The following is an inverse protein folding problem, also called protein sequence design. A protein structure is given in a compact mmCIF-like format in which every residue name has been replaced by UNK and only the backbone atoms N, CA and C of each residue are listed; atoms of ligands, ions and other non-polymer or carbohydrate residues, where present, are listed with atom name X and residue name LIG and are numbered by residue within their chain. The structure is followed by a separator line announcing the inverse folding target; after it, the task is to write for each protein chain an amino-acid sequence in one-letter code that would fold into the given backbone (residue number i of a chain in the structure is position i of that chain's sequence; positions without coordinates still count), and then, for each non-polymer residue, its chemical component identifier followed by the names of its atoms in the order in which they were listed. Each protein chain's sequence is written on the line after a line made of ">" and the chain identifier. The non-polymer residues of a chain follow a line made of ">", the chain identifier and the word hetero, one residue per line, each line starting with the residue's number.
data_IF_598500518932
#
_entry.id   IF_598500518932
#
_cell.length_a   1.000
_cell.length_b   1.000
_cell.length_c   1.000
_cell.angle_alpha   90.00
_cell.angle_beta   90.00
_cell.angle_gamma   90.00
#
_symmetry.space_group_name_H-M   'P 1'
#
loop_
_entity.id
_entity.type
_entity.pdbx_description
1 polymer ?
#
# COMPACT_ATOMS: atom_id res chain seq x y z
N UNK A 1 9.74 7.56 37.09
CA UNK A 1 9.32 6.53 36.98
C UNK A 1 8.89 5.90 35.73
N UNK A 2 9.97 5.31 35.45
CA UNK A 2 10.25 4.63 34.19
C UNK A 2 8.78 3.71 33.64
N UNK A 3 8.49 3.40 32.75
CA UNK A 3 7.42 2.66 31.88
C UNK A 3 8.34 1.61 31.68
N UNK A 4 7.96 0.11 32.14
CA UNK A 4 8.46 -1.27 31.34
C UNK A 4 8.08 -1.05 30.38
N UNK A 5 8.71 -1.43 29.12
CA UNK A 5 8.38 -2.10 27.72
C UNK A 5 8.25 -3.24 27.60
N UNK A 6 7.08 -3.73 27.04
CA UNK A 6 7.43 -5.54 27.20
C UNK A 6 7.16 -5.42 25.18
N UNK A 7 8.57 -5.99 25.03
CA UNK A 7 8.29 -6.62 23.61
C UNK A 7 8.46 -8.37 23.43
N UNK A 8 8.22 -8.65 22.27
CA UNK A 8 8.22 -9.73 21.65
C UNK A 8 8.45 -10.33 19.86
N UNK A 9 8.72 -11.52 19.61
CA UNK A 9 8.93 -11.64 18.01
C UNK A 9 8.61 -12.96 18.23
N UNK A 10 8.00 -12.93 16.46
CA UNK A 10 7.75 -14.21 15.93
C UNK A 10 8.59 -14.53 14.53
N UNK A 11 9.10 -16.02 14.28
CA UNK A 11 9.69 -16.25 13.00
C UNK A 11 9.07 -16.92 12.20
N UNK A 12 9.54 -16.92 10.73
CA UNK A 12 9.05 -17.70 10.03
C UNK A 12 8.55 -19.37 10.41
N UNK A 13 9.05 -20.01 11.77
CA UNK A 13 8.88 -21.00 12.15
C UNK A 13 7.77 -21.12 12.98
N UNK A 14 7.41 -19.90 13.15
CA UNK A 14 6.33 -19.85 14.03
C UNK A 14 6.40 -19.39 15.32
N UNK A 15 7.68 -19.68 15.97
CA UNK A 15 8.00 -19.72 17.31
C UNK A 15 8.11 -17.98 18.02
N UNK A 16 7.72 -18.24 19.01
CA UNK A 16 7.27 -16.84 20.10
C UNK A 16 8.64 -17.17 21.19
N UNK A 17 9.13 -15.98 20.66
CA UNK A 17 10.34 -15.38 21.45
C UNK A 17 10.41 -14.35 22.48
N UNK A 18 10.06 -14.15 23.97
CA UNK A 18 10.38 -13.11 24.80
C UNK A 18 12.01 -12.81 24.19
N UNK A 19 12.31 -11.62 24.03
CA UNK A 19 14.08 -11.55 23.94
C UNK A 19 14.65 -10.18 24.54
N UNK A 20 16.01 -10.74 25.40
CA UNK A 20 16.24 -9.36 26.16
C UNK A 20 18.12 -9.13 25.10
N UNK A 21 18.02 -9.59 23.97
CA UNK A 21 19.50 -9.38 23.26
C UNK A 21 19.07 -9.05 22.01
N UNK A 22 19.71 -8.37 21.02
CA UNK A 22 18.96 -8.00 19.68
C UNK A 22 19.79 -8.68 18.30
N UNK A 23 20.43 -10.16 19.37
CA UNK A 23 21.43 -10.91 17.67
C UNK A 23 20.54 -11.43 16.86
N UNK A 24 18.88 -11.83 17.60
CA UNK A 24 18.18 -12.62 16.48
C UNK A 24 17.40 -12.00 15.55
N UNK A 25 17.38 -10.85 15.64
CA UNK A 25 16.25 -10.37 14.34
C UNK A 25 16.83 -10.70 13.23
N UNK A 26 17.12 -10.92 12.62
CA UNK A 26 17.78 -11.16 10.94
C UNK A 26 16.67 -12.35 10.76
N UNK A 27 15.82 -13.04 11.74
CA UNK A 27 15.24 -14.08 11.39
C UNK A 27 14.04 -14.06 11.61
N UNK A 28 13.50 -13.13 11.92
CA UNK A 28 11.91 -12.73 12.71
C UNK A 28 11.28 -12.19 11.89
N UNK A 29 10.00 -12.58 11.55
CA UNK A 29 9.07 -12.47 10.24
C UNK A 29 8.23 -11.33 11.08
N UNK A 30 7.74 -11.45 12.38
CA UNK A 30 6.64 -10.42 12.70
C UNK A 30 7.99 -9.56 13.85
N UNK A 31 7.50 -8.08 14.26
CA UNK A 31 8.34 -7.94 15.53
C UNK A 31 6.86 -7.24 16.36
N UNK A 32 6.53 -6.81 17.64
CA UNK A 32 5.71 -6.37 18.30
C UNK A 32 6.51 -6.14 19.65
N UNK A 33 5.86 -4.61 19.67
CA UNK A 33 6.41 -3.99 20.79
C UNK A 33 4.47 -3.12 21.31
N UNK A 34 4.41 -4.28 22.61
CA UNK A 34 3.67 -3.05 23.20
C UNK A 34 4.16 -2.09 23.57
N UNK A 35 3.73 -0.65 23.52
CA UNK A 35 3.67 0.30 24.76
C UNK A 35 2.35 -0.14 25.79
N UNK A 36 2.43 -0.82 26.34
CA UNK A 36 1.03 -1.44 26.90
C UNK A 36 1.83 -2.04 28.09
N UNK A 37 1.49 -1.67 29.44
CA UNK A 37 1.91 -2.16 31.01
C UNK A 37 1.42 -3.54 30.93
N UNK A 38 1.31 -4.14 30.19
CA UNK A 38 0.17 -5.44 30.10
C UNK A 38 1.02 -6.86 29.24
N UNK A 39 1.68 -7.65 30.12
CA UNK A 39 2.86 -8.91 28.97
C UNK A 39 1.32 -9.43 28.67
N UNK A 40 -0.01 -9.89 29.63
CA UNK A 40 -0.92 -10.73 28.73
C UNK A 40 -1.15 -10.59 27.37
N UNK A 41 -1.72 -8.78 27.78
CA UNK A 41 -2.05 -8.44 26.22
C UNK A 41 -1.34 -8.52 25.31
N UNK A 42 0.37 -8.47 25.20
CA UNK A 42 1.34 -8.74 24.06
C UNK A 42 1.33 -10.19 23.76
N UNK A 43 1.07 -11.07 24.64
CA UNK A 43 1.23 -12.47 24.28
C UNK A 43 0.25 -13.37 24.02
N UNK A 44 -1.30 -12.41 23.89
CA UNK A 44 -2.65 -12.59 23.49
C UNK A 44 -2.60 -12.35 21.84
N UNK A 45 -1.90 -11.35 21.79
CA UNK A 45 -1.52 -10.57 20.37
C UNK A 45 -0.76 -11.46 19.44
N UNK A 46 0.57 -11.53 20.07
CA UNK A 46 1.40 -12.64 19.67
C UNK A 46 1.42 -14.11 19.03
N UNK A 47 -0.19 -14.30 20.19
CA UNK A 47 -0.53 -15.71 19.72
C UNK A 47 -1.18 -15.44 18.46
N UNK A 48 -2.24 -14.23 17.84
CA UNK A 48 -3.09 -14.19 16.75
C UNK A 48 -2.09 -13.77 16.25
N UNK A 49 -1.18 -13.28 15.48
CA UNK A 49 -0.27 -13.33 14.64
C UNK A 49 0.77 -14.39 14.21
N UNK A 50 0.68 -15.26 14.99
CA UNK A 50 1.69 -16.36 14.89
C UNK A 50 0.33 -17.45 14.46
N UNK A 51 -0.71 -17.46 14.51
CA UNK A 51 -1.57 -17.92 13.83
C UNK A 51 -1.93 -17.57 12.70
N UNK A 52 -1.84 -16.11 12.26
CA UNK A 52 -1.94 -15.70 10.68
C UNK A 52 -0.81 -16.38 10.33
N UNK A 53 0.28 -16.26 10.22
CA UNK A 53 1.63 -16.80 9.45
C UNK A 53 1.43 -18.57 9.50
N UNK A 54 0.96 -19.29 10.30
CA UNK A 54 0.83 -20.55 9.98
C UNK A 54 -0.43 -20.77 9.34
N UNK A 55 -1.35 -20.36 8.93
CA UNK A 55 -2.53 -20.66 7.88
C UNK A 55 -2.03 -20.68 6.29
N UNK A 56 -2.89 -21.99 6.34
CA UNK A 56 -2.26 -23.09 4.80
C UNK A 56 -3.48 -22.84 4.19
N UNK A 57 -3.79 -23.03 2.79
CA UNK A 57 -4.86 -23.17 2.21
C UNK A 57 -6.00 -24.05 2.36
N UNK A 58 -5.22 -25.11 2.89
CA UNK A 58 -6.40 -26.14 3.63
C UNK A 58 -7.16 -26.15 4.88
N UNK A 59 -6.37 -24.63 5.76
CA UNK A 59 -7.45 -24.24 6.66
C UNK A 59 -8.75 -23.15 6.33
N UNK A 60 -8.67 -22.77 4.95
CA UNK A 60 -9.41 -21.83 4.64
C UNK A 60 -10.79 -23.00 3.93
N UNK A 61 -10.48 -24.08 3.86
CA UNK A 61 -11.38 -24.79 2.89
C UNK A 61 -12.65 -25.30 3.78
N UNK A 62 -13.02 -25.06 4.58
CA UNK A 62 -13.90 -25.44 5.76
C UNK A 62 -13.77 -23.79 6.75
N UNK A 63 -15.33 -23.37 6.81
CA UNK A 63 -15.78 -23.18 7.80
C UNK A 63 -15.60 -23.37 9.38
N UNK A 64 -14.22 -23.03 10.09
CA UNK A 64 -14.33 -23.53 11.13
C UNK A 64 -14.99 -22.46 12.67
N UNK A 65 -15.40 -21.52 12.29
CA UNK A 65 -15.82 -20.46 13.34
C UNK A 65 -17.42 -20.41 13.38
N UNK A 66 -17.98 -20.51 14.57
CA UNK A 66 -19.70 -20.24 14.80
C UNK A 66 -20.17 -19.11 14.62
N UNK A 67 -20.99 -18.22 14.25
CA UNK A 67 -21.70 -17.40 14.74
C UNK A 67 -21.88 -17.11 16.33
N UNK A 68 -21.26 -15.82 16.67
CA UNK A 68 -21.26 -15.44 18.01
C UNK A 68 -20.71 -14.02 17.78
N UNK A 69 -22.07 -13.34 18.64
CA UNK A 69 -22.03 -11.59 18.29
C UNK A 69 -20.97 -10.95 19.40
N UNK A 70 -20.66 -12.00 20.57
CA UNK A 70 -19.58 -11.62 21.53
C UNK A 70 -18.24 -11.79 21.13
N UNK A 71 -17.90 -12.37 20.11
CA UNK A 71 -16.82 -12.58 19.57
C UNK A 71 -15.85 -11.33 18.68
N UNK A 72 -14.60 -11.23 18.59
CA UNK A 72 -13.92 -10.51 17.64
C UNK A 72 -13.34 -11.24 16.89
N UNK A 73 -13.37 -11.56 15.53
CA UNK A 73 -12.73 -12.07 14.54
C UNK A 73 -11.94 -11.33 13.33
N UNK A 74 -11.22 -12.22 12.39
CA UNK A 74 -10.50 -11.96 11.46
C UNK A 74 -11.32 -12.55 10.30
N UNK A 75 -11.69 -12.35 8.95
CA UNK A 75 -12.35 -12.57 8.09
C UNK A 75 -11.63 -11.94 6.79
N UNK A 76 -11.63 -13.70 5.88
CA UNK A 76 -11.10 -12.90 4.13
C UNK A 76 -12.46 -13.38 3.03
N UNK A 77 -12.10 -13.02 2.28
CA UNK A 77 -13.37 -12.50 1.13
C UNK A 77 -11.99 -13.47 -0.54
N UNK A 78 -12.13 -14.46 -1.09
CA UNK A 78 -11.56 -15.15 -2.38
C UNK A 78 -12.52 -14.69 -3.07
N UNK A 79 -11.29 -14.53 -4.54
CA UNK A 79 -11.63 -14.30 -5.79
C UNK A 79 -12.57 -15.88 -6.54
N UNK A 80 -11.81 -16.99 -5.93
CA UNK A 80 -11.92 -18.69 -6.36
C UNK A 80 -12.85 -19.03 -5.27
N UNK A 81 -13.68 -18.93 -4.75
CA UNK A 81 -14.74 -19.52 -3.38
C UNK A 81 -14.74 -20.80 -3.48
N UNK A 82 -14.55 -21.31 -4.78
CA UNK A 82 -14.51 -22.88 -4.74
C UNK A 82 -13.24 -23.77 -4.11
N UNK A 83 -11.97 -23.00 -4.24
CA UNK A 83 -10.76 -23.48 -3.95
C UNK A 83 -9.72 -22.05 -3.28
N UNK A 84 -10.31 -21.60 -2.21
CA UNK A 84 -10.04 -20.43 -1.82
C UNK A 84 -8.41 -20.45 -1.08
N UNK A 85 -7.72 -19.57 -1.42
CA UNK A 85 -6.15 -19.74 -0.90
C UNK A 85 -5.78 -18.69 -0.77
N UNK A 86 -4.67 -17.93 0.04
CA UNK A 86 -4.26 -16.80 0.45
C UNK A 86 -3.49 -15.81 -0.79
N UNK A 87 -3.10 -16.58 -2.49
CA UNK A 87 -2.95 -16.13 -3.42
C UNK A 87 -4.83 -15.51 -3.87
N UNK A 88 -5.59 -16.10 -4.02
CA UNK A 88 -7.36 -15.72 -4.45
C UNK A 88 -7.67 -14.65 -3.68
N UNK A 89 -7.23 -14.84 -2.70
CA UNK A 89 -7.62 -13.85 -0.78
C UNK A 89 -7.51 -12.50 -1.79
N UNK A 90 -8.40 -11.31 -1.53
CA UNK A 90 -8.70 -10.14 -2.60
C UNK A 90 -9.16 -8.86 -1.37
N UNK A 91 -9.42 -9.68 -0.29
CA UNK A 91 -9.62 -8.71 1.02
C UNK A 91 -9.57 -9.75 2.54
N UNK A 92 -9.04 -8.91 3.04
CA UNK A 92 -8.62 -8.98 5.11
C UNK A 92 -9.51 -8.07 5.53
N UNK A 93 -10.23 -8.37 6.26
CA UNK A 93 -10.77 -7.28 7.68
C UNK A 93 -10.94 -7.94 8.76
N UNK A 94 -10.99 -6.93 10.13
CA UNK A 94 -11.53 -7.47 11.29
C UNK A 94 -12.73 -7.01 11.57
N UNK A 95 -13.41 -7.34 12.37
CA UNK A 95 -14.69 -7.57 12.51
C UNK A 95 -15.41 -8.05 13.90
N UNK A 96 -16.74 -7.75 14.73
CA UNK A 96 -17.60 -8.42 15.55
C UNK A 96 -18.80 -8.50 14.75
N UNK A 97 -19.87 -9.23 15.64
CA UNK A 97 -21.74 -9.52 14.84
C UNK A 97 -21.16 -9.87 13.26
N UNK A 98 -21.97 -9.22 12.60
CA UNK A 98 -22.35 -9.64 10.66
C UNK A 98 -21.17 -8.51 10.35
N UNK A 99 -20.23 -7.95 10.67
CA UNK A 99 -19.54 -6.98 10.20
C UNK A 99 -18.69 -7.61 8.13
N UNK A 100 -18.90 -9.20 8.65
CA UNK A 100 -18.07 -9.84 7.25
C UNK A 100 -19.20 -9.93 6.32
N UNK A 101 -20.11 -9.73 6.63
CA UNK A 101 -21.59 -9.65 5.45
C UNK A 101 -22.24 -8.54 5.42
N UNK A 102 -21.52 -7.34 5.71
CA UNK A 102 -21.89 -5.88 5.82
C UNK A 102 -21.32 -5.54 4.37
N UNK A 103 -20.20 -5.57 3.89
CA UNK A 103 -19.93 -5.53 2.42
C UNK A 103 -20.72 -6.34 1.45
N UNK A 104 -21.71 -7.24 1.36
CA UNK A 104 -22.43 -7.74 0.34
C UNK A 104 -23.99 -7.07 0.91
N UNK A 105 -24.17 -7.05 1.92
CA UNK A 105 -25.77 -6.45 2.29
C UNK A 105 -25.85 -4.94 1.58
N UNK A 106 -24.43 -4.42 1.45
CA UNK A 106 -24.51 -2.95 1.18
C UNK A 106 -24.81 -3.25 -0.85
N UNK A 107 -24.00 -4.38 -1.20
CA UNK A 107 -24.26 -4.58 -2.49
C UNK A 107 -25.40 -4.45 -2.98
N UNK A 108 -26.28 -5.63 -2.40
CA UNK A 108 -27.63 -6.24 -2.41
C UNK A 108 -28.22 -5.52 -2.29
N UNK A 109 -28.69 -3.76 -1.72
CA UNK A 109 -29.97 -2.61 -1.51
C UNK A 109 -30.04 -2.52 -3.32
N UNK A 110 -31.21 -2.12 -2.78
CA UNK A 110 -31.64 -1.62 -4.49
C UNK A 110 -31.88 -0.43 -4.97
N UNK A 111 -31.01 0.41 -4.43
CA UNK A 111 -30.30 1.73 -4.92
C UNK A 111 -28.75 1.84 -4.89
N UNK A 112 -28.36 0.28 -4.85
CA UNK A 112 -26.91 0.41 -5.05
C UNK A 112 -25.89 0.89 -5.73
N UNK A 113 -24.98 1.91 -5.85
CA UNK A 113 -24.19 2.89 -7.07
C UNK A 113 -23.38 1.60 -7.79
N UNK A 114 -23.09 1.85 -9.02
CA UNK A 114 -22.24 1.14 -10.02
C UNK A 114 -20.83 1.02 -8.62
N UNK A 115 -20.03 -0.06 -9.05
CA UNK A 115 -18.93 -0.21 -8.40
C UNK A 115 -17.99 0.70 -8.43
N UNK A 116 -17.23 1.28 -7.50
CA UNK A 116 -16.60 2.11 -8.12
C UNK A 116 -14.89 1.77 -7.53
N UNK A 117 -14.65 0.53 -6.94
CA UNK A 117 -13.52 0.20 -6.87
C UNK A 117 -13.47 -1.44 -7.18
N UNK A 118 -12.24 -1.99 -7.15
CA UNK A 118 -12.09 -3.59 -7.53
C UNK A 118 -12.63 -4.39 -6.43
N UNK A 119 -12.76 -3.60 -5.25
CA UNK A 119 -13.63 -5.02 -3.85
C UNK A 119 -15.27 -4.91 -4.45
N UNK A 120 -15.53 -3.54 -4.97
CA UNK A 120 -17.30 -3.87 -4.99
C UNK A 120 -17.05 -4.35 -6.43
N UNK A 121 -16.24 -4.40 -7.46
CA UNK A 121 -16.51 -4.55 -8.09
C UNK A 121 -16.74 -6.58 -8.69
N UNK A 122 -14.97 -6.76 -7.48
CA UNK A 122 -15.00 -8.32 -7.70
C UNK A 122 -16.76 -8.82 -6.85
N UNK A 123 -17.32 -8.18 -5.85
CA UNK A 123 -18.48 -8.97 -5.09
C UNK A 123 -19.65 -8.72 -5.92
N UNK A 124 -19.87 -7.53 -6.91
CA UNK A 124 -20.87 -7.49 -7.76
C UNK A 124 -20.90 -8.96 -8.87
N UNK A 125 -19.96 -8.79 -9.35
CA UNK A 125 -19.20 -10.04 -10.39
C UNK A 125 -19.81 -11.24 -9.71
N UNK A 126 -19.30 -11.53 -8.33
CA UNK A 126 -19.91 -12.93 -7.60
C UNK A 126 -21.90 -12.57 -7.71
N UNK A 127 -22.43 -11.32 -7.44
CA UNK A 127 -23.52 -11.42 -6.97
C UNK A 127 -23.94 -11.64 -8.32
N UNK A 128 -23.11 -11.33 -9.39
CA UNK A 128 -24.24 -11.51 -10.74
C UNK A 128 -24.18 -12.65 -11.21
N UNK A 129 -23.37 -13.62 -10.85
CA UNK A 129 -22.89 -15.01 -11.29
C UNK A 129 -23.74 -15.76 -10.61
N UNK A 130 -24.04 -15.67 -9.54
CA UNK A 130 -24.98 -16.60 -8.50
C UNK A 130 -26.16 -16.21 -8.81
N UNK A 131 -26.86 -15.03 -9.48
CA UNK A 131 -27.91 -14.55 -9.88
C UNK A 131 -28.42 -14.92 -11.25
N UNK A 132 -27.59 -15.17 -12.13
CA UNK A 132 -27.83 -15.36 -13.52
C UNK A 132 -28.18 -17.06 -13.24
N UNK A 133 -27.56 -17.90 -12.34
CA UNK A 133 -27.61 -19.02 -12.09
C UNK A 133 -28.92 -19.34 -11.53
N UNK A 134 -29.80 -18.35 -10.58
CA UNK A 134 -30.64 -19.11 -10.14
C UNK A 134 -31.55 -17.54 -9.63
N UNK A 135 -33.20 -17.40 -9.60
CA UNK A 135 -33.96 -16.39 -8.91
C UNK A 135 -33.14 -16.29 -7.39
N UNK A 136 -32.33 -15.98 -7.09
CA UNK A 136 -32.04 -16.18 -5.24
C UNK A 136 -32.33 -14.51 -4.96
N UNK A 137 -33.29 -14.78 -3.74
CA UNK A 137 -33.95 -13.72 -2.80
C UNK A 137 -32.21 -12.94 -2.29
N UNK A 138 -32.44 -12.32 -1.50
CA UNK A 138 -31.12 -11.30 -0.74
C UNK A 138 -31.18 -12.40 0.27
N UNK A 139 -31.72 -13.00 1.26
CA UNK A 139 -31.49 -13.93 2.28
C UNK A 139 -30.33 -15.12 2.04
N UNK A 140 -30.85 -15.55 0.46
CA UNK A 140 -29.95 -16.40 -0.07
C UNK A 140 -28.46 -16.41 -0.31
N UNK A 141 -28.63 -15.27 -0.84
CA UNK A 141 -27.32 -15.25 -1.31
C UNK A 141 -25.96 -14.42 -0.18
N UNK A 142 -26.93 -13.94 0.78
CA UNK A 142 -25.79 -13.44 2.02
C UNK A 142 -25.78 -14.91 2.65
N UNK A 143 -26.47 -16.23 2.79
CA UNK A 143 -26.34 -17.26 3.20
C UNK A 143 -25.26 -18.12 2.31
N UNK A 144 -25.43 -18.22 1.13
CA UNK A 144 -24.37 -18.58 0.09
C UNK A 144 -23.01 -17.76 0.27
N UNK A 145 -23.07 -16.21 0.38
CA UNK A 145 -21.96 -15.70 0.86
C UNK A 145 -20.57 -16.34 1.89
N UNK A 146 -21.84 -16.25 3.17
CA UNK A 146 -21.51 -16.66 4.73
C UNK A 146 -20.62 -18.23 4.06
N UNK A 147 -21.23 -19.27 3.42
CA UNK A 147 -20.39 -20.32 2.94
C UNK A 147 -19.86 -20.74 1.95
N UNK A 148 -19.52 -19.87 1.03
CA UNK A 148 -18.79 -19.71 0.46
C UNK A 148 -17.73 -18.64 0.06
N UNK A 149 -18.14 -17.28 -0.52
CA UNK A 149 -17.19 -15.83 -0.49
C UNK A 149 -16.32 -15.65 0.73
N UNK A 150 -17.11 -16.06 1.88
CA UNK A 150 -16.07 -15.69 2.89
C UNK A 150 -16.09 -16.53 3.82
N UNK A 151 -14.63 -16.40 4.68
CA UNK A 151 -14.14 -17.23 5.97
C UNK A 151 -13.55 -16.09 7.02
N UNK A 152 -13.97 -16.42 7.87
CA UNK A 152 -13.62 -16.49 9.58
C UNK A 152 -12.45 -17.15 9.36
N UNK A 153 -10.97 -16.55 9.29
CA UNK A 153 -9.99 -16.96 9.80
C UNK A 153 -9.41 -17.32 11.56
N UNK A 154 -9.84 -16.21 12.01
CA UNK A 154 -9.74 -16.26 13.77
C UNK A 154 -10.50 -15.89 14.64
N UNK A 155 -10.93 -16.66 15.82
CA UNK A 155 -12.51 -15.86 16.36
C UNK A 155 -11.64 -15.89 17.60
N UNK A 156 -12.13 -14.80 18.18
CA UNK A 156 -11.35 -14.22 19.55
C UNK A 156 -12.73 -13.86 20.58
N UNK A 157 -12.70 -14.45 22.73
CA UNK A 157 -13.39 -13.67 23.50
C UNK A 157 -12.21 -12.79 24.31
N UNK A 158 -12.99 -12.07 25.15
CA UNK A 158 -12.04 -11.28 26.21
C UNK A 158 -11.62 -10.24 26.00
N UNK A 159 -11.09 -9.36 27.18
CA UNK A 159 -10.69 -8.04 27.42
C UNK A 159 -9.46 -7.94 26.28
N UNK A 160 -9.06 -8.96 25.56
CA UNK A 160 -7.79 -8.68 24.36
C UNK A 160 -8.68 -9.01 22.36
N UNK A 161 -9.59 -9.72 22.86
CA UNK A 161 -10.13 -10.01 21.53
C UNK A 161 -10.18 -8.98 20.30
N UNK A 162 -10.08 -7.45 20.58
CA UNK A 162 -9.80 -6.80 19.47
C UNK A 162 -8.85 -6.58 19.51
N UNK A 163 -7.83 -6.39 20.11
CA UNK A 163 -6.58 -6.62 19.77
C UNK A 163 -5.60 -7.69 18.86
N UNK A 164 -6.24 -8.59 19.47
CA UNK A 164 -5.98 -10.40 18.62
C UNK A 164 -6.63 -10.07 16.78
N UNK A 165 -7.64 -10.16 17.08
CA UNK A 165 -7.85 -9.50 15.56
C UNK A 165 -7.58 -8.53 15.05
N UNK A 166 -6.88 -7.34 15.59
CA UNK A 166 -5.97 -6.88 14.63
C UNK A 166 -4.58 -6.80 14.33
N UNK A 167 -4.25 -8.03 15.11
CA UNK A 167 -2.66 -8.09 15.20
C UNK A 167 -3.01 -9.28 13.85
N UNK A 168 -3.68 -9.92 13.72
CA UNK A 168 -4.12 -11.44 13.04
C UNK A 168 -4.29 -10.64 11.47
N UNK A 169 -5.15 -9.38 11.48
CA UNK A 169 -5.41 -9.07 10.47
C UNK A 169 -4.09 -8.24 9.54
N UNK A 170 -3.30 -7.56 10.12
CA UNK A 170 -2.19 -7.03 10.33
C UNK A 170 -0.72 -7.63 9.70
N UNK A 171 -0.67 -9.06 10.54
CA UNK A 171 0.04 -10.00 9.89
C UNK A 171 -0.43 -10.75 8.44
N UNK A 172 -1.68 -10.87 8.44
CA UNK A 172 -2.02 -11.75 7.17
C UNK A 172 -2.12 -10.35 5.91
N UNK A 173 -2.28 -9.15 6.27
CA UNK A 173 -1.92 -8.03 5.15
C UNK A 173 -0.62 -7.59 4.67
N UNK A 174 -0.03 -7.52 6.04
CA UNK A 174 1.56 -7.39 5.81
C UNK A 174 2.33 -8.18 5.23
N UNK A 175 2.46 -9.07 6.11
CA UNK A 175 3.33 -10.16 6.32
C UNK A 175 2.70 -11.66 5.83
N UNK A 176 1.85 -11.71 4.99
CA UNK A 176 1.23 -13.14 4.43
C UNK A 176 1.14 -12.49 3.08
N UNK A 177 -0.38 -12.03 2.60
CA UNK A 177 -0.57 -12.10 1.72
C UNK A 177 0.08 -10.57 0.81
N UNK A 178 0.25 -9.84 1.22
CA UNK A 178 0.81 -8.30 0.70
C UNK A 178 0.12 -7.81 0.38
N UNK A 179 -0.04 -6.49 0.23
CA UNK A 179 -0.75 -5.00 0.29
C UNK A 179 -0.89 -4.92 -1.01
N UNK A 180 -0.38 -5.36 -1.73
CA UNK A 180 -0.82 -4.69 -3.48
C UNK A 180 -1.72 -6.14 -4.06
N UNK A 181 -1.96 -7.22 -3.16
CA UNK A 181 -2.49 -8.46 -3.70
C UNK A 181 -4.05 -8.39 -3.02
N UNK A 182 -4.51 -7.31 -2.43
CA UNK A 182 -5.70 -6.85 -1.76
C UNK A 182 -6.25 -5.58 -2.22
N UNK A 183 -7.91 -5.62 -1.89
CA UNK A 183 -8.44 -4.72 -2.22
C UNK A 183 -8.83 -3.54 -1.37
N UNK A 184 -8.87 -3.68 0.11
CA UNK A 184 -8.66 -2.88 1.12
C UNK A 184 -8.10 -1.36 0.90
N UNK A 185 -8.89 -0.49 0.82
CA UNK A 185 -8.60 0.82 1.12
C UNK A 185 -7.74 1.31 2.46
N UNK A 186 -7.89 0.84 3.32
CA UNK A 186 -6.69 0.61 4.25
C UNK A 186 -6.40 -0.74 5.12
N UNK A 187 -4.98 -0.07 5.17
CA UNK A 187 -4.10 -1.64 6.42
C UNK A 187 -4.24 -1.23 7.68
N UNK A 188 -5.75 -1.98 7.86
CA UNK A 188 -6.17 -1.67 9.28
C UNK A 188 -6.73 -0.36 10.01
N UNK A 189 -7.61 -0.41 9.96
CA UNK A 189 -8.17 1.31 10.68
C UNK A 189 -7.54 1.19 11.89
N UNK A 190 -6.96 2.06 12.21
CA UNK A 190 -6.27 2.44 13.65
C UNK A 190 -7.40 2.88 14.61
N UNK A 191 -8.51 2.78 14.71
CA UNK A 191 -10.11 3.69 15.21
C UNK A 191 -10.30 3.48 16.54
N UNK A 192 -9.41 1.85 17.05
CA UNK A 192 -10.11 1.35 18.55
C UNK A 192 -9.23 1.65 19.51
N UNK A 193 -9.07 1.96 20.26
CA UNK A 193 -7.85 1.54 22.01
C UNK A 193 -6.12 0.75 21.71
N UNK A 194 -5.74 0.62 20.51
CA UNK A 194 -5.26 -0.37 19.89
C UNK A 194 -3.93 0.66 19.88
N UNK A 195 -3.94 1.82 19.95
CA UNK A 195 -2.96 3.32 19.70
C UNK A 195 -1.67 3.07 20.68
N UNK A 196 -1.95 1.97 21.70
CA UNK A 196 -0.68 1.77 22.11
C UNK A 196 -0.02 0.56 22.08
N UNK A 197 -0.42 -0.38 21.01
CA UNK A 197 -0.05 -1.18 20.13
C UNK A 197 1.29 -1.15 19.27
N UNK A 198 2.18 -0.91 18.94
CA UNK A 198 3.18 -0.87 18.23
C UNK A 198 3.30 -2.53 17.25
N UNK A 199 3.00 -2.61 15.91
CA UNK A 199 3.39 -3.62 14.94
C UNK A 199 4.10 -3.30 13.86
N UNK A 200 5.41 -4.50 13.63
CA UNK A 200 5.91 -4.12 12.89
C UNK A 200 6.18 -5.23 11.88
N UNK A 201 5.73 -6.12 10.79
CA UNK A 201 5.42 -7.42 9.94
C UNK A 201 6.71 -6.90 8.89
N UNK A 202 7.13 -8.08 8.34
CA UNK A 202 8.47 -8.41 7.68
C UNK A 202 7.64 -8.16 6.33
N UNK A 203 7.14 -7.46 4.82
CA UNK A 203 6.83 -7.87 3.95
C UNK A 203 7.44 -9.32 3.10
N UNK A 204 6.27 -10.19 2.85
CA UNK A 204 6.49 -11.32 2.53
C UNK A 204 7.67 -11.01 1.29
N UNK A 205 7.43 -10.52 0.35
CA UNK A 205 8.71 -9.53 -0.68
C UNK A 205 9.97 -9.53 -0.60
N UNK A 206 10.05 -9.21 0.88
CA UNK A 206 11.46 -8.84 1.35
C UNK A 206 12.49 -10.01 1.75
N UNK A 207 12.26 -10.89 0.69
CA UNK A 207 13.77 -12.42 0.71
C UNK A 207 14.90 -11.73 1.77
N UNK A 208 15.00 -12.61 2.53
CA UNK A 208 16.02 -12.44 3.89
C UNK A 208 17.09 -13.24 3.41
N UNK A 209 17.42 -13.98 2.20
CA UNK A 209 18.58 -14.66 1.68
C UNK A 209 18.98 -13.81 1.15
N UNK A 210 18.64 -12.55 0.69
CA UNK A 210 19.70 -11.49 -0.09
C UNK A 210 20.12 -10.55 1.25
N UNK A 211 21.80 -10.35 1.28
CA UNK A 211 22.20 -9.62 2.87
C UNK A 211 22.03 -8.42 3.01
N UNK A 212 21.36 -7.96 1.77
CA UNK A 212 21.26 -6.52 1.44
C UNK A 212 19.89 -6.29 2.04
N UNK A 213 18.79 -7.03 2.00
CA UNK A 213 17.48 -7.27 2.84
C UNK A 213 17.40 -7.65 4.54
N UNK A 214 18.16 -8.70 4.56
CA UNK A 214 18.41 -8.82 5.86
C UNK A 214 18.87 -7.49 6.52
N UNK A 215 20.02 -6.81 6.29
CA UNK A 215 20.29 -5.68 7.03
C UNK A 215 19.35 -4.47 6.68
N UNK A 216 18.61 -4.68 6.13
CA UNK A 216 17.55 -3.55 5.81
C UNK A 216 16.38 -3.83 7.05
N UNK A 217 15.93 -5.03 6.86
CA UNK A 217 15.09 -5.61 7.85
C UNK A 217 15.96 -5.11 9.42
N UNK A 218 16.96 -5.83 9.86
CA UNK A 218 17.91 -5.35 10.88
C UNK A 218 17.55 -4.27 11.16
N UNK A 219 18.29 -2.59 10.61
CA UNK A 219 17.57 -1.62 10.54
C UNK A 219 16.12 -1.44 11.17
N UNK A 220 15.55 -1.73 10.16
CA UNK A 220 13.75 -1.10 10.61
C UNK A 220 13.66 -1.58 11.88
N UNK A 221 13.83 -2.97 12.50
CA UNK A 221 13.57 -3.41 13.64
C UNK A 221 14.02 -2.42 14.83
N UNK A 222 15.61 -1.91 14.58
CA UNK A 222 15.82 -1.16 15.69
C UNK A 222 15.64 0.61 15.54
N UNK A 223 14.75 0.67 14.49
CA UNK A 223 14.41 2.23 14.48
C UNK A 223 12.95 2.24 14.76
N UNK A 224 12.47 0.87 14.75
CA UNK A 224 10.99 0.39 15.35
C UNK A 224 11.34 0.80 16.87
N UNK A 225 12.01 0.28 17.54
CA UNK A 225 11.95 0.03 18.98
C UNK A 225 12.64 1.44 19.51
N UNK A 226 12.96 2.42 18.51
CA UNK A 226 13.43 3.71 19.57
C UNK A 226 12.53 5.19 18.90
N UNK A 227 11.84 4.43 17.28
CA UNK A 227 10.69 5.72 17.31
C UNK A 227 9.33 5.32 17.43
N UNK A 228 8.33 6.75 17.36
CA UNK A 228 7.43 6.92 17.53
C UNK A 228 6.27 6.47 16.60
N UNK A 229 4.84 5.76 17.29
CA UNK A 229 4.15 5.05 16.17
C UNK A 229 3.73 6.13 14.80
N UNK A 230 3.84 6.99 14.65
CA UNK A 230 3.70 7.97 13.78
C UNK A 230 4.61 8.10 12.58
N UNK A 231 6.16 8.16 13.26
CA UNK A 231 7.13 7.63 12.52
C UNK A 231 6.81 6.78 11.55
N UNK A 232 6.10 5.50 12.23
CA UNK A 232 6.41 4.16 12.02
C UNK A 232 5.26 4.08 10.74
N UNK A 233 4.63 4.24 10.74
CA UNK A 233 2.93 3.99 10.06
C UNK A 233 3.66 5.74 8.52
N UNK A 234 4.09 6.35 9.02
CA UNK A 234 4.16 7.25 8.07
C UNK A 234 5.76 7.05 7.51
N UNK A 235 6.64 6.74 7.80
CA UNK A 235 7.77 6.52 6.59
C UNK A 235 8.45 5.27 6.94
N UNK A 236 8.28 4.61 7.92
CA UNK A 236 9.18 3.06 7.71
C UNK A 236 8.65 2.51 7.17
N UNK A 237 7.35 2.01 7.54
CA UNK A 237 6.68 1.06 6.32
C UNK A 237 6.32 1.29 5.31
N UNK A 238 6.46 2.43 4.95
CA UNK A 238 6.54 2.60 3.65
C UNK A 238 7.48 2.42 2.89
N UNK A 239 8.89 2.69 3.40
CA UNK A 239 10.46 2.31 2.97
C UNK A 239 10.43 1.13 2.86
N UNK A 240 9.66 0.34 4.29
CA UNK A 240 9.83 -1.11 4.04
C UNK A 240 9.29 -1.66 2.38
N UNK A 241 8.08 -0.84 2.25
CA UNK A 241 7.00 -1.91 1.06
C UNK A 241 8.28 -1.36 0.17
N UNK A 242 8.39 -0.37 -0.22
CA UNK A 242 9.46 0.10 -1.40
C UNK A 242 10.36 -0.79 -1.43
N UNK A 243 11.34 -1.15 -0.26
CA UNK A 243 12.30 -1.93 -1.01
C UNK A 243 12.17 -3.34 -0.71
N UNK A 244 11.11 -3.94 -0.39
CA UNK A 244 10.64 -5.14 -0.30
C UNK A 244 10.25 -5.40 -2.15
N UNK A 245 9.66 -4.35 -2.79
CA UNK A 245 9.97 -3.97 -4.22
C UNK A 245 10.74 -4.18 -4.97
N UNK A 246 12.12 -5.01 -4.38
CA UNK A 246 12.84 -4.78 -4.90
C UNK A 246 13.47 -4.88 -6.89
N UNK A 247 13.04 -5.99 -6.83
CA UNK A 247 12.58 -6.64 -7.93
C UNK A 247 12.22 -5.61 -8.66
N UNK A 248 11.32 -4.93 -8.45
CA UNK A 248 10.14 -4.47 -9.82
C UNK A 248 10.90 -2.98 -9.77
N UNK A 249 11.52 -1.95 -8.30
CA UNK A 249 12.38 -1.43 -8.39
C UNK A 249 13.32 -1.07 -9.11
N UNK A 250 14.43 -2.31 -9.11
CA UNK A 250 15.86 -2.32 -10.20
C UNK A 250 14.93 -2.83 -11.18
N UNK A 251 14.02 -2.91 -12.00
CA UNK A 251 13.69 -3.27 -13.49
C UNK A 251 13.29 -1.72 -13.41
N UNK A 252 12.47 -1.29 -13.14
CA UNK A 252 12.20 0.50 -13.41
C UNK A 252 13.54 1.28 -13.63
N UNK A 253 14.32 0.97 -12.56
CA UNK A 253 15.50 1.90 -12.99
C UNK A 253 15.94 1.34 -14.11
N UNK A 254 16.30 0.24 -14.45
CA UNK A 254 16.50 -0.07 -16.10
C UNK A 254 16.09 0.53 -17.00
N UNK A 255 14.87 0.45 -16.65
CA UNK A 255 13.70 1.39 -18.37
C UNK A 255 14.10 2.32 -18.25
N UNK A 256 13.77 3.12 -17.24
CA UNK A 256 13.60 4.71 -16.68
C UNK A 256 15.36 5.05 -17.78
N UNK A 257 16.30 4.28 -17.07
CA UNK A 257 18.03 4.74 -17.88
C UNK A 257 18.28 4.41 -19.32
N UNK A 258 17.48 3.40 -19.79
CA UNK A 258 16.86 3.27 -21.59
C UNK A 258 16.33 4.60 -21.89
N UNK A 259 15.85 5.06 -21.12
CA UNK A 259 14.75 6.23 -21.73
C UNK A 259 15.35 7.89 -21.70
N UNK A 260 16.39 7.83 -21.22
CA UNK A 260 17.23 9.01 -20.76
C UNK A 260 16.65 9.74 -19.62
N UNK A 261 16.57 8.54 -18.64
CA UNK A 261 16.59 8.97 -17.13
C UNK A 261 17.10 8.25 -16.14
N UNK A 262 18.01 9.11 -15.63
CA UNK A 262 18.94 8.81 -14.67
C UNK A 262 18.64 8.60 -13.47
N UNK A 263 18.45 7.70 -12.56
CA UNK A 263 18.42 7.43 -11.10
C UNK A 263 19.11 8.80 -10.49
N UNK A 264 18.17 9.55 -9.72
CA UNK A 264 18.71 10.54 -8.42
C UNK A 264 18.06 10.28 -7.39
N UNK A 265 19.44 10.90 -6.84
CA UNK A 265 18.74 11.30 -4.83
C UNK A 265 18.87 12.46 -4.97
N UNK A 266 17.53 13.05 -4.76
CA UNK A 266 16.85 14.76 -4.02
C UNK A 266 17.82 15.40 -3.23
N UNK A 267 18.51 15.96 -3.33
CA UNK A 267 19.54 16.38 -2.27
C UNK A 267 18.76 17.33 -0.72
N UNK A 268 18.87 16.95 0.05
CA UNK A 268 18.69 16.86 1.21
C UNK A 268 17.10 16.60 1.76
N UNK A 269 17.27 15.23 0.84
CA UNK A 269 16.65 13.64 1.62
C UNK A 269 16.82 12.75 2.49
N UNK A 270 16.68 13.00 3.65
CA UNK A 270 17.27 11.93 4.71
C UNK A 270 16.64 10.10 4.15
N UNK A 271 17.19 9.62 4.17
CA UNK A 271 17.24 7.98 3.96
C UNK A 271 16.50 7.80 5.43
N UNK A 272 15.26 7.10 5.28
CA UNK A 272 14.92 6.48 6.07
C UNK A 272 15.29 4.84 6.82
N UNK A 273 15.84 4.49 6.18
CA UNK A 273 16.72 3.39 6.32
C UNK A 273 18.07 3.78 5.55
N UNK A 274 19.31 3.51 5.75
CA UNK A 274 20.54 3.70 5.54
C UNK A 274 20.89 2.79 4.28
N UNK A 275 20.28 1.78 4.16
CA UNK A 275 20.66 0.90 3.26
C UNK A 275 19.40 0.62 1.67
N UNK A 276 19.33 1.84 1.78
CA UNK A 276 18.12 2.08 0.07
C UNK A 276 18.26 2.56 -0.57
N UNK A 277 18.11 2.03 -1.75
CA UNK A 277 18.67 3.15 -3.18
C UNK A 277 18.81 4.55 -3.02
N UNK A 278 19.75 5.14 -3.70
CA UNK A 278 19.60 6.86 -3.61
C UNK A 278 18.81 7.83 -4.23
N UNK A 279 17.78 6.65 -4.93
CA UNK A 279 16.78 7.74 -5.56
C UNK A 279 15.41 6.90 -5.24
N UNK A 280 15.50 6.09 -3.55
CA UNK A 280 14.18 5.80 -3.38
C UNK A 280 14.05 6.72 -2.09
N UNK A 281 12.57 6.88 -1.80
CA UNK A 281 12.11 7.90 -1.41
C UNK A 281 10.59 7.91 -0.31
N UNK A 282 10.38 8.21 0.77
CA UNK A 282 9.59 8.40 1.20
C UNK A 282 9.23 9.47 1.30
N UNK A 283 8.05 10.55 0.84
CA UNK A 283 7.75 11.59 1.09
C UNK A 283 6.45 12.41 1.39
N UNK A 284 6.04 13.34 1.83
CA UNK A 284 4.68 13.84 2.38
C UNK A 284 3.77 13.21 2.83
N UNK A 285 2.89 12.81 2.56
CA UNK A 285 1.63 11.87 3.14
C UNK A 285 1.88 10.22 2.72
N UNK A 286 3.34 10.29 3.62
CA UNK A 286 3.97 8.47 3.07
C UNK A 286 3.80 7.61 1.85
N UNK A 287 4.17 9.14 0.62
CA UNK A 287 4.18 8.88 -0.61
C UNK A 287 5.68 8.09 -0.94
N UNK A 288 5.30 6.48 -1.27
CA UNK A 288 6.68 5.32 -1.97
C UNK A 288 6.97 5.82 -3.20
N UNK A 289 8.45 6.28 -3.26
CA UNK A 289 8.57 7.12 -4.33
C UNK A 289 10.12 6.93 -4.96
N UNK A 290 10.22 7.11 -6.52
CA UNK A 290 11.14 7.27 -6.91
C UNK A 290 11.59 8.23 -8.01
N UNK A 291 12.98 8.88 -7.80
CA UNK A 291 13.23 10.05 -8.57
C UNK A 291 14.52 9.90 -9.94
N UNK A 292 14.26 10.83 -10.67
CA UNK A 292 15.19 10.22 -11.92
C UNK A 292 15.19 11.55 -12.35
N UNK A 293 16.37 12.25 -12.70
CA UNK A 293 16.45 13.16 -13.72
C UNK A 293 17.11 13.08 -15.15
N UNK A 294 16.88 13.69 -15.68
CA UNK A 294 17.34 13.99 -17.45
C UNK A 294 18.47 13.80 -17.36
N UNK A 295 18.73 13.44 -18.88
CA UNK A 295 20.39 13.93 -18.95
C UNK A 295 21.03 15.23 -19.35
N UNK A 296 20.40 15.96 -19.92
CA UNK A 296 19.95 17.40 -20.33
C UNK A 296 20.08 18.05 -19.29
N UNK A 297 19.81 17.71 -17.95
CA UNK A 297 19.89 18.68 -16.59
C UNK A 297 18.94 19.25 -16.61
N UNK A 298 17.84 19.35 -16.90
CA UNK A 298 16.78 20.43 -16.43
C UNK A 298 16.60 20.59 -15.37
N UNK A 299 15.48 21.57 -15.00
CA UNK A 299 15.05 22.23 -14.03
C UNK A 299 14.13 21.00 -13.39
N UNK A 300 14.03 20.19 -13.34
CA UNK A 300 13.13 19.33 -13.05
C UNK A 300 13.74 17.68 -12.77
N UNK A 301 13.35 16.80 -11.96
CA UNK A 301 13.10 15.88 -11.90
C UNK A 301 12.10 14.69 -12.05
N UNK A 302 11.65 13.94 -12.66
CA UNK A 302 10.86 12.80 -12.65
C UNK A 302 10.40 11.83 -11.34
N UNK A 303 9.50 12.38 -10.72
CA UNK A 303 9.07 11.58 -9.46
C UNK A 303 7.74 10.73 -9.79
N UNK A 304 7.98 8.92 -9.72
CA UNK A 304 7.54 8.07 -9.76
C UNK A 304 6.57 7.90 -8.55
N UNK A 305 5.30 8.07 -8.38
CA UNK A 305 5.01 7.34 -6.71
C UNK A 305 3.96 6.17 -7.06
N UNK A 306 4.89 5.25 -6.16
CA UNK A 306 4.08 3.88 -6.10
C UNK A 306 2.79 4.08 -5.87
N UNK A 307 1.12 3.47 -6.15
CA UNK A 307 0.81 3.67 -5.22
C UNK A 307 -0.09 2.86 -4.28
N UNK A 308 -0.61 3.36 -3.35
CA UNK A 308 -0.72 2.46 -1.83
C UNK A 308 -1.30 1.13 -2.07
N UNK A 309 -2.04 0.83 -3.62
CA UNK A 309 -3.24 0.31 -3.55
C UNK A 309 -3.19 -0.84 -4.76
N UNK A 310 -2.58 0.13 -5.64
CA UNK A 310 -2.22 -0.54 -7.00
C UNK A 310 -0.92 -0.99 -7.77
N UNK A 311 -1.09 -2.20 -7.94
CA UNK A 311 0.52 -2.19 -8.71
C UNK A 311 1.14 -1.63 -9.83
N UNK A 312 1.24 0.11 -9.64
CA UNK A 312 1.43 0.84 -10.35
C UNK A 312 1.73 2.11 -9.81
N UNK A 313 1.95 3.07 -10.72
CA UNK A 313 3.11 4.63 -10.35
C UNK A 313 2.25 5.46 -10.86
N UNK A 314 2.39 6.64 -10.25
CA UNK A 314 1.83 8.27 -10.46
C UNK A 314 2.83 8.75 -11.01
N UNK A 315 2.90 9.62 -11.55
CA UNK A 315 3.92 10.60 -12.46
C UNK A 315 4.04 11.72 -12.03
N UNK A 316 4.59 12.56 -11.29
CA UNK A 316 4.78 14.20 -11.02
C UNK A 316 5.95 14.61 -11.69
N UNK A 317 5.99 15.87 -11.87
CA UNK A 317 7.47 16.76 -12.03
C UNK A 317 7.94 17.31 -10.71
N UNK A 318 8.95 17.45 -10.36
CA UNK A 318 9.66 18.38 -9.04
C UNK A 318 10.93 19.01 -9.54
N UNK A 319 11.16 19.97 -8.79
CA UNK A 319 12.36 20.95 -9.07
C UNK A 319 13.16 19.94 -8.26
N UNK A 320 14.55 20.12 -9.23
CA UNK A 320 15.76 19.37 -8.77
C UNK A 320 16.15 19.23 -7.15
N UNK A 321 16.01 20.82 -6.75
CA UNK A 321 15.78 20.65 -5.34
C UNK A 321 15.30 21.22 -4.50
N UNK A 322 15.36 21.11 -2.97
CA UNK A 322 14.24 21.45 -2.26
C UNK A 322 14.92 22.80 -1.89
N UNK A 323 14.71 23.62 -2.49
CA UNK A 323 15.54 24.95 -2.51
C UNK A 323 14.77 25.84 -3.03
N UNK A 324 14.19 27.88 -2.27
CA UNK A 324 13.27 28.86 -2.89
C UNK A 324 14.01 29.01 -4.70
N UNK A 325 15.11 28.81 -5.07
CA UNK A 325 15.84 28.95 -6.46
C UNK A 325 15.24 28.11 -7.21
N UNK A 326 15.60 26.89 -6.78
CA UNK A 326 14.75 25.80 -7.56
C UNK A 326 13.66 25.51 -7.60
N UNK A 327 12.59 26.28 -6.87
CA UNK A 327 11.42 26.03 -7.26
C UNK A 327 10.75 27.29 -8.20
N UNK A 328 11.34 28.40 -8.00
CA UNK A 328 11.42 29.50 -9.18
C UNK A 328 11.64 29.16 -10.48
N UNK A 329 12.83 28.57 -10.33
CA UNK A 329 13.61 27.93 -12.01
C UNK A 329 12.73 27.05 -12.62
N UNK A 330 11.56 26.25 -11.33
CA UNK A 330 10.79 24.91 -12.05
C UNK A 330 9.70 25.48 -12.57
N UNK A 331 8.83 26.40 -11.79
CA UNK A 331 7.66 27.00 -12.42
C UNK A 331 8.15 28.06 -13.97
N UNK A 332 9.43 28.82 -14.05
CA UNK A 332 9.65 29.32 -14.86
C UNK A 332 9.67 28.67 -15.77
N UNK A 333 10.24 27.32 -15.81
CA UNK A 333 10.65 26.62 -17.32
C UNK A 333 9.38 26.01 -17.96
N UNK A 334 8.64 25.14 -16.47
CA UNK A 334 7.08 25.05 -16.81
C UNK A 334 5.97 26.04 -17.40
N UNK A 335 6.70 27.16 -17.52
CA UNK A 335 5.76 28.64 -17.85
C UNK A 335 6.24 28.61 -20.00
N UNK A 336 7.77 28.02 -19.98
CA UNK A 336 8.47 28.30 -21.20
C UNK A 336 7.83 27.27 -21.98
N UNK A 337 8.07 25.99 -21.67
CA UNK A 337 7.40 24.81 -22.27
C UNK A 337 6.62 25.29 -23.54
N UNK A 338 7.20 24.60 -24.92
CA UNK A 338 6.42 25.02 -25.68
C UNK A 338 6.07 23.51 -26.53
N UNK A 339 4.86 23.25 -26.90
CA UNK A 339 4.13 21.78 -26.95
C UNK A 339 3.44 22.15 -28.17
N UNK A 340 3.71 21.55 -29.71
CA UNK A 340 3.08 21.82 -30.94
C UNK A 340 2.56 23.50 -30.95
N UNK A 341 3.89 24.21 -31.04
CA UNK A 341 3.50 25.83 -30.89
C UNK A 341 3.23 26.82 -29.87
N UNK A 342 2.52 25.33 -28.94
CA UNK A 342 1.32 26.58 -28.05
C UNK A 342 2.60 25.97 -26.83
N UNK A 343 2.40 27.42 -25.59
CA UNK A 343 3.12 27.59 -24.97
C UNK A 343 2.59 26.62 -23.81
N UNK A 344 2.88 25.49 -22.51
CA UNK A 344 2.32 25.43 -21.72
C UNK A 344 1.26 25.27 -20.62
N UNK A 345 1.66 27.00 -20.35
CA UNK A 345 -0.17 27.38 -19.84
C UNK A 345 -0.99 27.58 -20.76
N UNK A 346 -1.35 27.66 -21.77
CA UNK A 346 -2.17 27.80 -22.91
C UNK A 346 -2.83 26.68 -23.09
N UNK A 347 -2.89 25.68 -23.06
CA UNK A 347 -3.07 24.15 -22.67
C UNK A 347 -4.35 24.30 -21.88
N UNK A 348 -4.37 25.39 -20.53
CA UNK A 348 -4.79 24.99 -19.10
C UNK A 348 -5.99 26.49 -19.18
N UNK A 349 -7.40 26.34 -20.12
CA UNK A 349 -8.93 27.19 -20.06
C UNK A 349 -9.00 27.81 -18.93
N UNK A 350 -8.48 26.78 -17.37
CA UNK A 350 -9.09 27.59 -16.45
C UNK A 350 -8.34 27.61 -15.33
N UNK A 351 -6.84 26.86 -15.01
CA UNK A 351 -6.01 27.31 -14.40
C UNK A 351 -4.34 26.38 -14.82
N UNK A 352 -3.44 27.12 -15.08
CA UNK A 352 -2.19 26.27 -14.99
C UNK A 352 -2.03 26.26 -13.83
N UNK A 353 -1.61 24.85 -13.01
CA UNK A 353 -1.00 25.21 -11.48
C UNK A 353 0.05 24.49 -11.58
N UNK A 354 1.18 24.87 -10.72
CA UNK A 354 2.13 23.97 -9.84
C UNK A 354 1.69 24.55 -8.52
N UNK A 355 1.34 22.90 -8.08
CA UNK A 355 0.94 23.34 -6.38
C UNK A 355 1.87 22.77 -5.86
N UNK A 356 2.20 23.33 -4.18
CA UNK A 356 2.47 23.85 -3.17
C UNK A 356 3.98 24.39 -3.61
N UNK A 357 3.83 25.64 -3.99
CA UNK A 357 4.67 26.59 -5.02
C UNK A 357 5.95 26.95 -3.94
N UNK A 358 5.44 27.18 -2.62
CA UNK A 358 5.47 27.75 -1.23
C UNK A 358 6.87 26.65 -0.21
N UNK A 359 6.58 25.58 -0.68
CA UNK A 359 7.11 24.40 0.51
C UNK A 359 7.87 23.23 -0.26
N UNK A 360 6.88 22.64 -1.24
CA UNK A 360 7.32 21.38 -2.00
C UNK A 360 6.85 21.32 -3.37
N UNK A 361 7.02 22.07 -4.49
CA UNK A 361 6.25 21.93 -5.36
C UNK A 361 6.43 21.10 -6.65
N UNK A 362 5.36 20.60 -7.21
CA UNK A 362 4.95 19.72 -8.05
C UNK A 362 4.21 19.84 -8.97
N UNK A 363 4.58 19.21 -10.31
CA UNK A 363 2.95 19.16 -11.38
C UNK A 363 2.84 17.85 -11.64
N UNK A 364 1.74 17.57 -12.23
CA UNK A 364 0.97 16.37 -12.46
C UNK A 364 0.32 16.59 -14.06
N UNK A 365 1.54 16.18 -14.84
CA UNK A 365 1.52 16.53 -16.27
C UNK A 365 0.33 15.67 -17.04
N UNK A 366 -0.28 14.49 -16.46
CA UNK A 366 -1.26 13.57 -16.90
C UNK A 366 -2.13 13.93 -16.34
N UNK A 367 -2.72 14.77 -15.14
CA UNK A 367 -3.74 15.16 -14.56
C UNK A 367 -4.91 15.98 -15.11
N UNK A 368 -5.95 15.92 -15.96
CA UNK A 368 -6.55 16.87 -16.33
C UNK A 368 -6.17 17.98 -15.62
N UNK A 369 -6.51 19.61 -16.01
CA UNK A 369 -5.82 20.59 -15.35
C UNK A 369 -4.91 21.24 -14.27
N UNK A 370 -3.95 19.98 -14.02
CA UNK A 370 -3.35 19.34 -13.30
C UNK A 370 -3.65 19.19 -12.13
N UNK A 371 -4.74 19.08 -11.76
CA UNK A 371 -6.03 19.00 -10.78
C UNK A 371 -5.58 17.52 -10.34
N UNK A 372 -4.91 17.11 -8.70
CA UNK A 372 -4.83 15.45 -8.24
C UNK A 372 -5.93 15.21 -7.99
N UNK A 373 -7.44 15.36 -8.17
CA UNK A 373 -8.85 14.83 -8.08
C UNK A 373 -8.74 13.36 -8.75
N UNK A 374 -8.33 13.69 -10.05
CA UNK A 374 -7.97 12.24 -11.16
C UNK A 374 -6.87 11.93 -11.88
N UNK A 375 -5.86 11.54 -10.95
CA UNK A 375 -4.39 11.72 -11.05
C UNK A 375 -4.47 10.13 -11.99
N UNK A 376 -3.94 9.90 -12.54
CA UNK A 376 -3.96 8.80 -13.36
C UNK A 376 -2.99 7.71 -12.44
N UNK A 377 -2.82 6.45 -12.42
CA UNK A 377 -2.05 5.62 -11.77
C UNK A 377 -1.59 4.39 -13.16
N UNK A 378 -0.32 4.47 -13.87
CA UNK A 378 0.15 3.65 -14.64
C UNK A 378 0.50 2.12 -14.30
N UNK A 379 0.26 1.01 -14.52
CA UNK A 379 0.35 -0.10 -14.09
C UNK A 379 1.93 -0.24 -14.59
N UNK A 380 2.18 -1.14 -13.76
CA UNK A 380 4.12 -2.27 -13.83
C UNK A 380 3.95 -2.76 -14.79
N UNK A 381 3.28 -3.25 -15.36
CA UNK A 381 2.59 -4.65 -16.35
C UNK A 381 2.71 -3.58 -17.99
N UNK A 382 3.27 -2.30 -18.26
CA UNK A 382 3.03 -1.72 -19.06
C UNK A 382 1.86 -1.48 -20.19
N UNK A 383 0.39 -1.81 -18.88
CA UNK A 383 -0.71 -1.83 -19.75
C UNK A 383 -1.11 -0.40 -20.07
N UNK A 384 -1.84 -0.31 -21.18
CA UNK A 384 -2.56 1.29 -21.72
C UNK A 384 -3.20 1.49 -20.57
N UNK A 385 -3.50 2.57 -20.48
CA UNK A 385 -4.84 3.39 -19.76
C UNK A 385 -5.05 4.77 -20.59
N UNK A 386 -6.39 5.10 -20.15
CA UNK A 386 -6.61 6.11 -20.89
C UNK A 386 -6.31 6.99 -20.22
N UNK A 387 -5.56 8.27 -20.09
CA UNK A 387 -4.90 9.77 -20.30
C UNK A 387 -6.09 10.96 -20.27
N UNK A 388 -5.88 12.02 -19.40
CA UNK A 388 -6.65 13.24 -19.69
C UNK A 388 -6.15 14.76 -19.57
N UNK A 389 -4.61 14.26 -20.03
CA UNK A 389 -4.13 15.76 -19.78
C UNK A 389 -4.41 16.62 -20.84
N UNK A 390 -3.76 17.95 -20.52
CA UNK A 390 -4.42 18.54 -21.39
C UNK A 390 -3.50 18.83 -23.05
N UNK A 391 -2.86 19.02 -22.92
CA UNK A 391 -1.99 18.60 -23.77
C UNK A 391 -1.70 17.48 -24.85
N UNK A 392 -2.52 16.94 -24.87
CA UNK A 392 -2.83 15.71 -25.55
C UNK A 392 -4.45 15.55 -26.01
N UNK A 393 -4.26 14.65 -26.81
CA UNK A 393 -5.73 14.58 -27.14
C UNK A 393 -6.77 13.89 -26.24
N UNK A 394 -8.01 13.92 -26.18
CA UNK A 394 -8.71 13.48 -25.30
C UNK A 394 -9.47 11.87 -25.46
N UNK A 395 -8.87 11.41 -24.03
CA UNK A 395 -8.79 9.89 -24.23
C UNK A 395 -7.57 9.07 -25.25
N UNK A 396 -6.46 9.35 -24.84
CA UNK A 396 -4.95 9.64 -25.45
C UNK A 396 -4.58 8.01 -24.69
N UNK A 397 -4.21 6.79 -25.21
CA UNK A 397 -4.04 5.76 -24.23
C UNK A 397 -2.24 5.76 -24.37
N UNK A 398 -1.90 6.09 -23.29
CA UNK A 398 -0.78 5.63 -23.08
C UNK A 398 -0.24 4.54 -21.80
N UNK A 399 0.88 3.55 -22.18
CA UNK A 399 1.79 3.01 -21.05
C UNK A 399 2.71 3.68 -20.00
N UNK A 400 3.00 2.86 -19.31
CA UNK A 400 4.25 4.19 -18.16
C UNK A 400 4.99 4.74 -19.28
N UNK A 401 6.03 3.37 -19.92
CA UNK A 401 6.84 3.94 -20.97
C UNK A 401 6.80 4.71 -22.11
N UNK A 402 5.85 5.03 -22.93
CA UNK A 402 5.03 6.06 -23.50
C UNK A 402 4.75 7.68 -22.81
N UNK A 403 4.10 7.10 -21.53
CA UNK A 403 4.37 8.69 -20.93
C UNK A 403 5.48 9.43 -20.52
N UNK A 404 6.20 8.37 -19.89
CA UNK A 404 8.14 8.94 -19.81
C UNK A 404 8.45 9.52 -21.42
N UNK A 405 8.16 8.55 -22.52
CA UNK A 405 8.45 9.59 -23.74
C UNK A 405 8.34 10.47 -24.16
N UNK A 406 6.85 10.64 -23.38
CA UNK A 406 5.83 11.96 -23.93
C UNK A 406 6.18 12.72 -23.43
N UNK A 407 6.82 13.04 -22.45
CA UNK A 407 6.96 13.65 -21.36
C UNK A 407 8.72 14.67 -21.49
N UNK A 408 9.73 13.75 -21.54
CA UNK A 408 11.02 13.21 -21.73
C UNK A 408 11.17 14.45 -23.22
N UNK A 409 10.44 14.31 -24.40
CA UNK A 409 10.12 14.74 -25.60
C UNK A 409 9.76 16.37 -25.82
N UNK A 410 8.38 16.06 -24.98
CA UNK A 410 7.58 17.27 -24.95
C UNK A 410 8.09 18.36 -24.25
N UNK A 411 8.66 18.26 -22.80
CA UNK A 411 8.71 19.56 -22.14
C UNK A 411 10.56 19.67 -22.00
N UNK A 412 10.90 19.80 -23.11
CA UNK A 412 12.44 20.71 -23.74
C UNK A 412 12.67 21.89 -22.97
#
# INVERSE_FOLDING_TARGET
>A
MGCELYTGFIDISGRIESVNTFENINTKFVHFVAQDENEQRLDAVLHAAKHALSITDTDLTCSQYKEDDSSFYTYMYFEKPSLPSLKTAFYVGKGNKRRWTEHIRKRLSKNCPVAKNRKESIIDSWIQKVTCSSASIPSVLLSKSENFLVRKVGQWTGIFADAQSFAMEYALIAGRIGVYNLSNKTGGNSKSNIHKLKLLARPTTLDLEIPQNAKLWAEAVKVFDTQQYAYLQSRLEPALRLCSAYKNVRELNSQMLKMGLIPYRRLQQKKEINHMPDNCAVDGSSDQSLYFRTEDERPFCVQLIFSHKDHGVRINLRPIRRHQSDFIQFEQFLKTVCLNETILPDYYSQKFVVKNLRQDPYFKPFARDCEGRNDCTFPLDDKEISVEPNWLPLHTKLNLSSAIKSLINGFK
#
